data_IF_938720986582
#
_entry.id   IF_938720986582
#
_cell.length_a   1.000
_cell.length_b   1.000
_cell.length_c   1.000
_cell.angle_alpha   90.00
_cell.angle_beta   90.00
_cell.angle_gamma   90.00
#
_symmetry.space_group_name_H-M   'P 1'
#
loop_
_entity.id
_entity.type
_entity.pdbx_description
1 polymer ?
#
# COMPACT_ATOMS: atom_id res chain seq x y z
N UNK A 1 24.78 9.64 45.65
CA UNK A 1 23.91 9.62 44.27
C UNK A 1 23.21 11.23 44.26
N UNK A 2 23.67 11.95 43.61
CA UNK A 2 22.96 13.18 43.91
C UNK A 2 21.58 13.16 43.28
N UNK A 3 20.71 14.52 44.02
CA UNK A 3 19.22 14.62 43.30
C UNK A 3 19.07 14.42 41.51
N UNK A 4 20.54 15.28 40.43
CA UNK A 4 20.31 15.61 39.74
C UNK A 4 20.54 14.52 39.03
N UNK A 5 21.12 13.09 38.81
CA UNK A 5 21.56 12.57 38.55
C UNK A 5 20.15 11.37 38.47
N UNK A 6 19.21 11.36 39.10
CA UNK A 6 17.74 10.56 39.24
C UNK A 6 17.17 11.57 38.48
N UNK A 7 16.96 12.68 38.24
CA UNK A 7 16.30 13.76 37.46
C UNK A 7 16.39 13.13 35.68
N UNK A 8 17.85 13.12 35.70
CA UNK A 8 18.52 12.75 34.34
C UNK A 8 17.57 11.33 33.96
N UNK A 9 18.00 10.77 34.85
CA UNK A 9 17.38 9.07 34.74
C UNK A 9 15.94 9.16 34.45
N UNK A 10 15.17 9.64 35.11
CA UNK A 10 13.76 9.89 34.57
C UNK A 10 13.27 10.87 33.60
N UNK A 11 14.13 11.40 33.13
CA UNK A 11 13.90 12.08 31.58
C UNK A 11 14.21 10.87 30.93
N UNK A 12 15.37 10.76 30.54
CA UNK A 12 15.89 9.84 29.62
C UNK A 12 15.03 7.92 29.53
N UNK A 13 13.80 7.75 30.38
CA UNK A 13 13.10 6.87 30.57
C UNK A 13 12.06 7.53 29.78
N UNK A 14 11.68 8.74 29.46
CA UNK A 14 10.62 8.92 28.94
C UNK A 14 10.39 9.10 27.36
N UNK A 15 11.77 9.11 26.67
CA UNK A 15 12.37 9.05 25.59
C UNK A 15 12.21 7.47 24.50
N UNK A 16 11.49 6.62 25.20
CA UNK A 16 10.97 5.48 24.60
C UNK A 16 9.79 5.58 23.41
N UNK A 17 10.53 5.45 22.22
CA UNK A 17 9.14 5.95 21.17
C UNK A 17 8.67 4.62 21.36
N UNK A 18 7.44 4.43 21.67
CA UNK A 18 6.42 3.36 21.47
C UNK A 18 6.83 3.34 19.97
N UNK A 19 6.89 2.31 19.44
CA UNK A 19 6.80 1.27 18.30
C UNK A 19 5.86 0.77 18.22
N UNK A 20 4.71 1.41 17.71
CA UNK A 20 3.55 1.43 17.48
C UNK A 20 3.66 0.63 16.29
N UNK A 21 3.92 -0.74 15.74
CA UNK A 21 3.47 -1.40 14.57
C UNK A 21 1.88 -1.32 14.41
N UNK A 22 1.71 -0.73 13.13
CA UNK A 22 1.15 -0.26 12.38
C UNK A 22 0.55 -1.88 12.34
N UNK A 23 -1.03 -2.40 12.35
CA UNK A 23 -1.62 -3.62 12.63
C UNK A 23 -2.30 -3.91 10.57
N UNK A 24 -1.84 -4.37 10.60
CA UNK A 24 -2.46 -5.16 9.28
C UNK A 24 -3.79 -5.49 9.06
N UNK A 25 -4.26 -4.59 7.87
CA UNK A 25 -6.25 -5.14 8.15
C UNK A 25 -6.27 -5.18 6.63
N UNK A 26 -7.19 -6.69 6.59
CA UNK A 26 -7.77 -7.12 5.39
C UNK A 26 -8.87 -6.31 5.17
N UNK A 27 -8.55 -5.93 3.58
CA UNK A 27 -9.02 -4.40 2.77
C UNK A 27 -8.81 -4.73 1.10
N UNK A 28 -10.49 -5.49 0.76
CA UNK A 28 -10.49 -5.41 -0.83
C UNK A 28 -9.91 -4.03 -1.51
N UNK A 29 -9.73 -4.37 -2.50
CA UNK A 29 -9.14 -2.62 -3.13
C UNK A 29 -9.43 -3.28 -4.72
N UNK A 30 -9.66 -2.16 -5.57
CA UNK A 30 -9.31 -1.90 -6.75
C UNK A 30 -8.01 -1.79 -7.01
N UNK A 31 -7.12 -2.41 -8.05
CA UNK A 31 -6.05 -1.78 -8.46
C UNK A 31 -5.44 -2.09 -9.99
N UNK A 32 -5.11 -0.84 -10.26
CA UNK A 32 -4.17 -0.86 -11.77
C UNK A 32 -2.95 -0.54 -12.07
N UNK A 33 -2.39 -0.97 -12.58
CA UNK A 33 -0.99 -0.75 -13.07
C UNK A 33 -0.43 0.20 -14.49
N UNK A 34 0.18 1.05 -13.97
CA UNK A 34 0.96 1.85 -15.74
C UNK A 34 1.86 1.49 -15.38
N UNK A 35 2.98 1.25 -17.06
CA UNK A 35 4.41 1.20 -17.31
C UNK A 35 4.97 1.87 -18.26
N UNK A 36 5.86 2.28 -18.32
CA UNK A 36 6.99 3.60 -19.32
C UNK A 36 8.54 2.22 -19.25
N UNK A 37 8.88 2.31 -20.63
CA UNK A 37 10.56 2.52 -20.71
C UNK A 37 10.64 3.91 -21.21
N UNK A 38 11.98 4.32 -20.62
CA UNK A 38 13.14 5.39 -21.28
C UNK A 38 13.29 5.21 -22.65
N UNK A 39 13.04 3.79 -22.90
CA UNK A 39 13.90 3.20 -24.18
C UNK A 39 12.66 3.94 -25.07
N UNK A 40 11.20 3.35 -25.70
CA UNK A 40 11.17 4.26 -26.31
C UNK A 40 9.68 4.62 -25.42
N UNK A 41 8.70 5.29 -26.93
CA UNK A 41 7.43 5.99 -26.54
C UNK A 41 6.50 5.13 -25.93
N UNK A 42 6.27 3.89 -25.85
CA UNK A 42 5.27 2.62 -25.21
C UNK A 42 4.67 3.38 -23.98
N UNK A 43 3.93 2.83 -23.74
CA UNK A 43 3.26 3.01 -22.15
C UNK A 43 2.37 1.88 -21.98
N UNK A 44 2.00 1.45 -21.58
CA UNK A 44 0.90 0.32 -20.85
C UNK A 44 0.45 0.60 -19.54
N UNK A 45 -0.89 0.52 -20.05
CA UNK A 45 -2.08 0.64 -18.91
C UNK A 45 -2.76 -1.02 -18.73
N UNK A 46 -2.55 -1.66 -17.39
CA UNK A 46 -3.62 -2.41 -17.22
C UNK A 46 -5.20 -2.05 -16.94
N UNK A 47 -5.83 -3.46 -17.15
CA UNK A 47 -7.02 -3.60 -16.50
C UNK A 47 -7.33 -3.02 -15.17
N UNK A 48 -8.17 -2.37 -14.95
CA UNK A 48 -8.96 -2.47 -13.26
C UNK A 48 -9.30 -3.34 -12.23
N UNK A 49 -8.51 -4.13 -11.98
CA UNK A 49 -8.86 -5.72 -11.44
C UNK A 49 -9.39 -4.92 -9.90
N UNK A 50 -10.40 -6.30 -9.65
CA UNK A 50 -10.89 -6.61 -8.19
C UNK A 50 -9.52 -7.26 -7.10
N UNK A 51 -9.61 -7.13 -6.16
CA UNK A 51 -8.74 -8.00 -5.60
C UNK A 51 -9.41 -7.61 -4.20
N UNK A 52 -9.78 -9.11 -3.53
CA UNK A 52 -10.35 -9.17 -2.30
C UNK A 52 -9.69 -9.42 -1.61
N UNK A 53 -8.05 -10.18 -1.56
CA UNK A 53 -7.39 -10.93 -0.64
C UNK A 53 -6.31 -9.82 -0.25
N UNK A 54 -6.23 -8.38 -0.60
CA UNK A 54 -5.49 -7.52 -0.02
C UNK A 54 -5.56 -6.96 0.92
N UNK A 55 -4.28 -6.67 1.68
CA UNK A 55 -4.12 -6.01 3.18
C UNK A 55 -3.86 -4.47 3.28
N UNK A 56 -4.20 -3.59 4.45
CA UNK A 56 -4.18 -2.57 4.37
C UNK A 56 -3.26 -1.78 5.15
N UNK A 57 -2.45 -0.64 5.84
CA UNK A 57 -2.47 -0.26 7.53
C UNK A 57 -3.30 0.59 7.95
N UNK A 58 -3.56 -0.13 9.02
CA UNK A 58 -5.04 0.49 9.93
C UNK A 58 -4.77 1.43 10.05
N UNK A 59 -3.68 2.47 9.98
CA UNK A 59 -3.36 3.77 10.48
C UNK A 59 -3.64 4.64 9.31
N UNK A 60 -3.02 4.57 8.31
CA UNK A 60 -2.33 5.37 7.18
C UNK A 60 -3.40 5.25 5.65
N UNK A 61 -3.85 2.83 5.68
CA UNK A 61 -4.89 2.92 4.68
C UNK A 61 -4.02 2.75 3.24
N UNK A 62 -2.89 3.11 3.82
CA UNK A 62 -1.83 2.38 2.27
C UNK A 62 -1.69 0.96 2.48
N UNK A 63 -1.85 0.44 0.87
CA UNK A 63 -1.66 -1.00 0.55
C UNK A 63 -0.10 -1.52 0.83
N UNK A 64 -0.56 -2.57 1.75
CA UNK A 64 0.56 -3.90 2.28
C UNK A 64 1.67 -3.78 1.19
N UNK A 65 2.67 -3.90 1.38
CA UNK A 65 3.56 -4.02 0.22
C UNK A 65 3.59 -3.77 -1.32
N UNK A 66 2.77 -2.50 -0.89
CA UNK A 66 2.92 -1.95 -2.46
C UNK A 66 3.70 -1.86 -3.55
N UNK A 67 4.56 -1.65 -3.17
CA UNK A 67 5.91 -1.76 -4.08
C UNK A 67 6.02 -3.34 -5.25
N UNK A 68 5.88 -4.01 -4.17
CA UNK A 68 5.84 -5.58 -4.55
C UNK A 68 4.88 -5.81 -5.97
N UNK A 69 3.50 -4.83 -5.54
CA UNK A 69 2.59 -4.56 -6.67
C UNK A 69 3.06 -4.37 -7.89
N UNK A 70 3.89 -3.15 -8.10
CA UNK A 70 4.73 -2.75 -9.14
C UNK A 70 5.86 -3.51 -9.61
N UNK A 71 6.59 -4.15 -9.00
CA UNK A 71 7.19 -5.19 -9.22
C UNK A 71 6.84 -6.54 -10.14
N UNK A 72 5.76 -7.16 -9.46
CA UNK A 72 4.73 -7.71 -10.67
C UNK A 72 4.75 -7.52 -11.69
N UNK A 73 4.13 -6.04 -11.53
CA UNK A 73 4.03 -5.80 -12.96
C UNK A 73 5.43 -5.26 -14.00
N UNK A 74 6.38 -5.10 -13.48
CA UNK A 74 7.66 -5.13 -14.11
C UNK A 74 8.41 -6.69 -14.45
N UNK A 75 8.42 -7.14 -13.54
CA UNK A 75 8.66 -8.53 -14.33
C UNK A 75 7.71 -9.18 -15.62
N UNK A 76 6.29 -8.91 -15.70
CA UNK A 76 5.85 -9.36 -16.23
C UNK A 76 6.26 -8.93 -17.64
N UNK A 77 6.68 -7.08 -17.90
CA UNK A 77 6.87 -6.30 -18.81
C UNK A 77 8.53 -6.77 -19.09
N UNK A 78 9.15 -7.09 -18.28
CA UNK A 78 10.45 -7.43 -18.74
C UNK A 78 10.56 -8.82 -19.42
N UNK A 79 9.58 -9.82 -18.79
CA UNK A 79 9.52 -11.20 -19.23
C UNK A 79 9.13 -11.09 -20.84
N UNK A 80 8.45 -9.85 -21.40
CA UNK A 80 7.69 -9.55 -22.62
C UNK A 80 8.74 -8.78 -23.38
N UNK A 81 10.05 -8.59 -22.77
CA UNK A 81 10.88 -7.50 -23.87
C UNK A 81 10.90 -6.19 -23.66
N UNK A 82 10.18 -5.88 -22.39
CA UNK A 82 10.00 -4.41 -22.79
C UNK A 82 11.66 -3.79 -21.87
N UNK A 83 12.09 -3.06 -21.91
CA UNK A 83 13.76 -3.07 -21.72
C UNK A 83 13.60 -2.13 -20.20
N UNK A 84 14.04 -2.18 -19.04
CA UNK A 84 13.85 -1.00 -18.04
C UNK A 84 12.55 -0.83 -17.75
N UNK A 85 11.35 -1.41 -17.60
CA UNK A 85 10.10 -0.47 -16.98
C UNK A 85 10.42 0.43 -15.90
N UNK A 86 9.55 1.40 -15.73
CA UNK A 86 9.03 2.13 -15.04
C UNK A 86 7.75 1.39 -14.73
N UNK A 87 7.40 1.21 -13.58
CA UNK A 87 5.95 0.56 -13.26
C UNK A 87 5.34 1.45 -12.11
N UNK A 88 4.24 1.81 -12.17
CA UNK A 88 3.35 2.40 -10.77
C UNK A 88 1.99 1.31 -10.72
N UNK A 89 1.45 1.57 -9.49
CA UNK A 89 0.11 0.81 -9.32
C UNK A 89 -0.44 1.87 -8.73
N UNK A 90 -1.81 2.05 -8.77
CA UNK A 90 -2.96 3.13 -8.60
C UNK A 90 -3.95 1.92 -7.88
N UNK A 91 -4.57 2.14 -6.87
CA UNK A 91 -5.08 1.49 -5.83
C UNK A 91 -6.27 2.63 -4.72
N UNK A 92 -7.20 1.97 -4.86
CA UNK A 92 -8.49 2.64 -3.89
C UNK A 92 -9.43 1.35 -3.72
N UNK A 93 -9.97 1.44 -2.24
CA UNK A 93 -10.93 0.55 -1.64
C UNK A 93 -12.41 1.11 -2.88
N UNK A 94 -12.54 2.44 -3.36
CA UNK A 94 -13.46 2.45 -4.41
C UNK A 94 -12.82 2.31 -5.87
N UNK A 95 -13.26 1.71 -6.62
CA UNK A 95 -13.55 1.71 -8.49
C UNK A 95 -13.17 3.11 -8.40
N UNK A 96 -14.43 3.94 -8.36
CA UNK A 96 -14.41 5.30 -8.85
C UNK A 96 -13.06 6.11 -8.39
N UNK A 97 -12.70 6.00 -7.61
CA UNK A 97 -11.09 6.79 -7.41
C UNK A 97 -10.04 6.25 -7.97
N UNK A 98 -10.21 4.49 -8.19
CA UNK A 98 -9.29 4.39 -9.28
C UNK A 98 -9.33 4.99 -10.93
N UNK A 99 -10.78 4.75 -11.34
CA UNK A 99 -11.10 5.62 -12.71
C UNK A 99 -10.97 6.86 -13.04
N UNK A 100 -10.84 7.23 -11.89
CA UNK A 100 -10.52 9.11 -11.91
C UNK A 100 -9.01 9.27 -12.11
N UNK A 101 -8.24 8.36 -11.25
CA UNK A 101 -6.93 8.65 -11.28
C UNK A 101 -6.40 7.83 -12.89
N UNK A 102 -7.10 6.69 -13.67
CA UNK A 102 -7.01 6.40 -14.15
C UNK A 102 -6.99 6.79 -15.64
N UNK A 103 -7.64 7.86 -15.78
CA UNK A 103 -8.66 8.18 -16.98
C UNK A 103 -7.74 9.50 -16.67
N UNK A 104 -7.25 10.46 -15.80
CA UNK A 104 -6.42 11.11 -15.98
C UNK A 104 -5.46 11.02 -16.28
N UNK A 105 -4.55 9.74 -15.91
CA UNK A 105 -3.35 9.32 -16.50
C UNK A 105 -3.25 9.32 -18.20
N UNK A 106 -4.36 8.40 -18.33
CA UNK A 106 -4.46 8.12 -19.72
C UNK A 106 -4.66 9.16 -20.42
N UNK A 107 -5.66 10.17 -20.39
CA UNK A 107 -5.41 11.95 -21.01
C UNK A 107 -4.08 12.56 -20.75
N UNK A 108 -3.25 12.08 -19.80
CA UNK A 108 -2.14 12.72 -20.35
C UNK A 108 -1.30 12.07 -21.35
N UNK A 109 -0.98 11.02 -21.50
CA UNK A 109 -0.67 9.89 -21.94
C UNK A 109 -1.14 10.29 -23.45
N UNK A 110 -2.87 9.74 -23.61
CA UNK A 110 -3.34 9.70 -25.17
C UNK A 110 -3.27 11.10 -25.34
N UNK A 111 -3.36 12.02 -24.97
CA UNK A 111 -3.23 13.26 -25.62
C UNK A 111 -2.11 14.23 -26.94
N UNK A 112 -1.26 13.89 -26.13
CA UNK A 112 0.15 14.18 -26.61
C UNK A 112 1.11 13.76 -27.37
N UNK A 113 -0.25 12.71 -28.31
CA UNK A 113 0.18 12.14 -29.46
C UNK A 113 1.84 12.01 -29.55
N UNK A 114 2.53 11.51 -28.63
CA UNK A 114 4.35 11.43 -28.79
C UNK A 114 4.27 9.64 -28.06
N UNK A 115 3.28 9.24 -27.89
CA UNK A 115 3.37 7.52 -27.39
C UNK A 115 2.17 6.60 -27.61
N UNK A 116 2.84 5.55 -27.93
CA UNK A 116 1.89 4.71 -28.52
C UNK A 116 1.11 4.04 -26.88
N UNK A 117 -0.05 3.82 -27.47
CA UNK A 117 -0.72 3.71 -25.57
C UNK A 117 -0.95 2.01 -25.84
N UNK A 118 -1.20 1.19 -25.30
CA UNK A 118 -1.17 -0.26 -25.22
C UNK A 118 -1.68 -0.62 -23.87
N UNK A 119 -3.03 -1.81 -23.97
CA UNK A 119 -3.53 -2.05 -23.19
C UNK A 119 -3.15 -3.86 -22.64
N UNK A 120 -2.98 -3.93 -21.35
CA UNK A 120 -2.83 -5.33 -20.96
C UNK A 120 -4.17 -5.50 -20.25
N UNK A 121 -4.76 -6.85 -20.72
CA UNK A 121 -6.34 -7.56 -20.32
C UNK A 121 -5.31 -8.10 -18.99
N UNK A 122 -6.79 -8.55 -17.92
CA UNK A 122 -6.64 -9.18 -17.14
C UNK A 122 -6.23 -10.70 -17.40
N UNK A 123 -6.48 -11.11 -18.87
CA UNK A 123 -5.89 -12.25 -19.34
C UNK A 123 -4.53 -11.94 -19.31
N UNK A 124 -3.86 -11.05 -19.97
CA UNK A 124 -2.28 -10.81 -20.37
C UNK A 124 -2.03 -10.45 -18.80
N UNK A 125 -1.98 -10.04 -17.65
CA UNK A 125 -1.87 -9.60 -16.57
C UNK A 125 -2.50 -9.43 -15.96
N UNK A 126 -2.51 -10.51 -14.63
CA UNK A 126 -3.59 -10.19 -13.36
C UNK A 126 -2.42 -10.06 -11.69
N UNK A 127 -2.29 -8.83 -11.07
CA UNK A 127 -1.68 -8.94 -9.76
C UNK A 127 -2.32 -9.96 -8.88
N UNK A 128 -1.36 -10.54 -8.14
CA UNK A 128 -1.33 -11.51 -7.05
C UNK A 128 -1.69 -10.95 -5.87
N UNK A 129 -2.97 -11.60 -4.78
CA UNK A 129 -2.52 -10.65 -3.37
C UNK A 129 -0.93 -10.94 -3.03
N UNK A 130 -0.89 -10.00 -1.93
CA UNK A 130 0.22 -9.91 -1.15
C UNK A 130 -0.19 -10.61 0.41
N UNK A 131 0.25 -11.06 1.11
CA UNK A 131 -0.02 -11.56 2.33
C UNK A 131 0.68 -11.62 3.06
N UNK A 132 0.35 -10.37 4.27
CA UNK A 132 1.13 -10.14 5.63
C UNK A 132 1.68 -11.94 6.39
N UNK A 133 2.98 -11.53 6.85
CA UNK A 133 2.88 -12.97 7.91
C UNK A 133 2.41 -12.30 9.20
N UNK A 134 1.73 -13.60 9.80
CA UNK A 134 0.95 -13.72 10.76
C UNK A 134 1.72 -12.94 11.63
N UNK A 135 3.12 -12.47 12.04
CA UNK A 135 3.64 -11.90 12.78
C UNK A 135 3.35 -10.74 12.95
N UNK A 136 2.95 -10.06 11.58
CA UNK A 136 2.80 -8.30 11.12
C UNK A 136 1.04 -8.50 11.36
N UNK A 137 0.13 -9.87 11.70
CA UNK A 137 -0.95 -9.63 11.64
C UNK A 137 -1.36 -9.46 12.73
N UNK A 138 -0.88 -9.41 13.84
CA UNK A 138 -1.12 -9.87 15.52
C UNK A 138 -0.97 -8.88 16.25
N UNK A 139 -0.18 -7.75 15.91
CA UNK A 139 -0.66 -6.46 16.89
C UNK A 139 -1.45 -5.26 16.89
N UNK A 140 -2.79 -5.97 16.41
CA UNK A 140 -3.57 -4.76 16.80
C UNK A 140 -3.87 -5.05 18.66
N UNK A 141 -3.20 -4.04 19.45
CA UNK A 141 -3.34 -4.52 21.13
C UNK A 141 -5.06 -4.28 21.59
N UNK A 142 -5.78 -5.53 21.82
CA UNK A 142 -6.87 -5.39 21.91
C UNK A 142 -7.23 -4.36 23.08
N UNK A 143 -7.82 -3.39 23.15
CA UNK A 143 -7.99 -2.60 24.42
C UNK A 143 -8.99 -3.00 25.24
N UNK A 144 -7.84 -3.06 26.38
CA UNK A 144 -8.38 -3.86 28.03
C UNK A 144 -9.69 -2.67 27.83
N UNK A 145 -10.87 -3.66 28.27
CA UNK A 145 -12.10 -2.41 28.50
C UNK A 145 -11.48 -2.62 30.14
N UNK A 146 -11.10 -1.64 30.53
CA UNK A 146 -10.99 -1.07 32.21
C UNK A 146 -12.04 -1.05 32.61
N UNK A 147 -12.50 -2.07 33.24
CA UNK A 147 -13.86 -2.32 34.09
C UNK A 147 -13.81 -1.47 35.13
N UNK A 148 -14.59 -0.04 35.21
CA UNK A 148 -14.58 0.77 36.48
C UNK A 148 -15.34 0.40 36.91
N UNK A 149 -14.84 -0.33 38.59
CA UNK A 149 -15.58 -1.02 39.66
C UNK A 149 -16.01 -0.07 40.11
N UNK A 150 -17.41 0.19 39.87
CA UNK A 150 -18.49 1.12 40.98
C UNK A 150 -18.09 1.21 42.32
N UNK A 151 -16.97 1.42 43.44
CA UNK A 151 -17.45 1.36 44.38
C UNK A 151 -18.75 2.36 45.22
N UNK A 152 -19.36 1.23 45.67
CA UNK A 152 -20.89 1.86 46.59
C UNK A 152 -20.27 1.54 47.79
N UNK A 153 -20.18 3.03 48.07
CA UNK A 153 -20.28 3.75 49.49
C UNK A 153 -21.65 3.56 50.05
N UNK A 154 -21.71 2.80 51.31
CA UNK A 154 -22.75 2.80 52.37
C UNK A 154 -22.89 3.92 53.08
#
# INVERSE_FOLDING_TARGET
MTMKLRVYLAMAAMLIPALTFAAQKHTPVYICGFATSFNDSTVYFTDIQYMDSTYTDSKTGFLYSRENYSYQLREHMQRNGVANPTCITIFSKKRKDVEKKYAALKKRYATKGRYDVKYLTTSDFAFTPIIPDESEMKDAPKAQKVKKSKNKKK
#
